data_IF_479724377076
#
_entry.id   IF_479724377076
#
_cell.length_a   1.000
_cell.length_b   1.000
_cell.length_c   1.000
_cell.angle_alpha   90.00
_cell.angle_beta   90.00
_cell.angle_gamma   90.00
#
_symmetry.space_group_name_H-M   'P 1'
#
loop_
_entity.id
_entity.type
_entity.pdbx_description
1 polymer ?
#
# COMPACT_ATOMS: atom_id res chain seq x y z
N UNK A 1 31.57 2.51 -1.95
CA UNK A 1 30.42 3.24 -2.70
C UNK A 1 30.68 4.05 -3.62
N UNK A 2 31.67 5.29 -3.24
CA UNK A 2 31.84 6.09 -4.17
C UNK A 2 32.29 5.60 -5.91
N UNK A 3 32.73 4.39 -5.63
CA UNK A 3 32.80 3.95 -7.90
C UNK A 3 31.46 3.36 -8.04
N UNK A 4 30.26 3.13 -7.94
CA UNK A 4 29.27 2.62 -7.84
C UNK A 4 28.23 3.42 -8.04
N UNK A 5 28.90 4.03 -7.45
CA UNK A 5 27.53 5.73 -7.73
C UNK A 5 27.69 6.73 -8.09
N UNK A 6 29.25 6.49 -8.72
CA UNK A 6 29.98 7.38 -10.25
C UNK A 6 28.72 7.52 -11.40
N UNK A 7 28.69 8.55 -12.06
CA UNK A 7 27.63 8.89 -12.86
C UNK A 7 28.12 8.18 -14.08
N UNK A 8 29.33 7.58 -14.19
CA UNK A 8 29.93 6.61 -15.16
C UNK A 8 29.20 5.12 -15.17
N UNK A 9 29.62 4.86 -13.45
CA UNK A 9 29.11 3.87 -13.17
C UNK A 9 27.42 3.35 -13.54
N UNK A 10 27.24 4.25 -13.15
CA UNK A 10 25.31 4.92 -13.15
C UNK A 10 24.54 4.69 -14.34
N UNK A 11 25.84 4.88 -15.07
CA UNK A 11 25.39 4.77 -17.14
C UNK A 11 25.50 3.36 -17.27
N UNK A 12 25.93 2.75 -17.25
CA UNK A 12 26.84 1.20 -17.21
C UNK A 12 25.95 -0.06 -16.91
N UNK A 13 24.91 -0.23 -17.61
CA UNK A 13 24.50 -1.48 -17.32
C UNK A 13 24.97 -2.77 -16.71
N UNK A 14 26.42 -3.04 -17.03
CA UNK A 14 26.73 -4.48 -16.22
C UNK A 14 27.02 -3.64 -15.06
N UNK A 15 27.69 -2.49 -14.43
CA UNK A 15 28.37 -2.08 -13.63
C UNK A 15 27.24 -1.81 -12.46
N UNK A 16 25.33 -1.38 -12.41
CA UNK A 16 24.54 -1.38 -11.86
C UNK A 16 24.20 -3.30 -12.30
N UNK A 17 24.25 -3.90 -12.61
CA UNK A 17 23.23 -5.21 -12.28
C UNK A 17 24.62 -5.78 -11.26
N UNK A 18 26.07 -5.52 -11.26
CA UNK A 18 26.77 -6.34 -10.60
C UNK A 18 27.08 -5.54 -8.88
N UNK A 19 26.69 -4.00 -9.03
CA UNK A 19 26.05 -3.52 -7.90
C UNK A 19 25.10 -4.52 -6.82
N UNK A 20 23.73 -4.51 -7.71
CA UNK A 20 22.81 -5.74 -7.30
C UNK A 20 23.08 -6.64 -6.89
N UNK A 21 23.58 -7.61 -7.63
CA UNK A 21 24.13 -8.68 -7.26
C UNK A 21 24.91 -8.92 -5.90
N UNK A 22 25.67 -8.04 -5.78
CA UNK A 22 26.55 -7.46 -4.99
C UNK A 22 25.74 -7.45 -3.25
N UNK A 23 24.79 -6.53 -3.40
CA UNK A 23 23.71 -6.19 -2.47
C UNK A 23 23.15 -7.42 -1.85
N UNK A 24 23.13 -8.42 -2.78
CA UNK A 24 21.95 -9.37 -2.69
C UNK A 24 23.26 -10.60 -2.16
N UNK A 25 24.13 -10.54 -2.00
CA UNK A 25 25.30 -11.29 -1.54
C UNK A 25 25.32 -11.62 -0.30
N UNK A 26 25.44 -12.98 0.38
CA UNK A 26 25.15 -12.79 1.56
C UNK A 26 26.57 -12.88 1.99
N UNK A 27 27.83 -12.21 1.64
CA UNK A 27 28.73 -12.21 2.58
C UNK A 27 29.02 -10.88 2.03
N UNK A 28 28.67 -9.85 1.00
CA UNK A 28 28.25 -8.71 1.20
C UNK A 28 27.80 -7.74 2.52
N UNK A 29 27.64 -8.96 3.21
CA UNK A 29 27.21 -7.38 4.64
C UNK A 29 27.51 -6.17 4.86
N UNK A 30 29.10 -5.88 4.73
CA UNK A 30 29.78 -4.65 4.96
C UNK A 30 29.25 -3.24 4.28
N UNK A 31 28.72 -3.94 3.33
CA UNK A 31 28.04 -2.97 1.82
C UNK A 31 26.77 -2.20 2.63
N UNK A 32 26.03 -3.63 3.28
CA UNK A 32 24.56 -3.55 4.05
C UNK A 32 24.80 -2.13 4.84
N UNK A 33 25.72 -2.84 6.08
CA UNK A 33 25.56 -1.74 7.52
C UNK A 33 26.16 -0.42 6.62
N UNK A 34 27.06 -0.11 5.67
CA UNK A 34 27.36 1.17 5.75
C UNK A 34 26.46 1.85 5.18
N UNK A 35 25.53 1.40 4.20
CA UNK A 35 24.15 1.90 3.75
C UNK A 35 22.66 2.26 4.64
N UNK A 36 22.77 1.17 5.55
CA UNK A 36 22.34 1.38 6.70
C UNK A 36 22.76 2.41 7.87
N UNK A 37 23.56 2.54 7.87
CA UNK A 37 24.37 3.76 9.13
C UNK A 37 24.39 4.77 8.28
N UNK A 38 24.77 5.27 7.11
CA UNK A 38 24.15 6.67 6.08
C UNK A 38 23.21 6.84 5.30
N UNK A 39 22.15 6.58 6.19
CA UNK A 39 21.03 7.26 5.16
C UNK A 39 20.91 8.53 4.09
N UNK A 40 22.07 9.19 3.69
CA UNK A 40 22.17 10.15 2.82
C UNK A 40 21.89 9.26 1.34
N UNK A 41 22.81 8.53 1.34
CA UNK A 41 22.67 7.54 0.03
C UNK A 41 21.28 7.34 -0.38
N UNK A 42 20.85 6.66 0.22
CA UNK A 42 18.92 6.25 0.11
C UNK A 42 18.49 7.83 -0.54
N UNK A 43 18.77 8.78 0.58
CA UNK A 43 18.13 9.85 -0.02
C UNK A 43 18.71 10.66 -1.19
N UNK A 44 19.76 10.70 -1.66
CA UNK A 44 20.66 11.88 -2.41
C UNK A 44 20.11 10.53 -3.95
N UNK A 45 19.64 9.20 -3.79
CA UNK A 45 19.45 8.46 -4.86
C UNK A 45 18.40 8.21 -5.09
N UNK A 46 17.70 8.90 -4.45
CA UNK A 46 16.13 9.12 -4.34
C UNK A 46 15.89 10.32 -5.23
N UNK A 47 16.69 11.41 -5.32
CA UNK A 47 16.57 12.58 -5.52
C UNK A 47 17.46 12.60 -6.79
N UNK A 48 18.07 11.73 -7.50
CA UNK A 48 18.73 11.16 -8.65
C UNK A 48 20.07 11.90 -8.88
N UNK A 49 20.49 12.28 -7.65
CA UNK A 49 22.03 13.14 -7.56
C UNK A 49 22.88 11.35 -7.63
N UNK A 50 24.31 11.63 -8.06
CA UNK A 50 25.20 11.11 -8.89
C UNK A 50 26.60 11.47 -7.54
N UNK A 51 27.57 10.93 -7.37
CA UNK A 51 28.97 10.95 -6.87
C UNK A 51 29.91 11.37 -7.63
N UNK A 52 30.46 12.39 -6.95
CA UNK A 52 31.90 12.62 -7.63
C UNK A 52 33.00 12.22 -7.80
N UNK A 53 33.94 12.10 -8.28
CA UNK A 53 35.63 11.52 -7.60
C UNK A 53 35.95 11.76 -6.70
N UNK A 54 35.58 12.80 -5.58
CA UNK A 54 35.42 13.41 -4.17
C UNK A 54 34.71 12.80 -3.11
N UNK A 55 33.92 11.73 -4.41
CA UNK A 55 32.60 11.10 -2.81
C UNK A 55 31.73 12.02 -2.55
N UNK A 56 31.67 13.28 -3.28
CA UNK A 56 30.46 14.21 -2.81
C UNK A 56 29.71 14.20 -4.10
N UNK A 57 28.49 14.58 -3.05
CA UNK A 57 26.91 14.65 -3.79
C UNK A 57 26.59 15.59 -4.99
N UNK A 58 26.52 15.20 -6.24
CA UNK A 58 26.17 16.30 -7.05
C UNK A 58 25.18 16.38 -8.69
N UNK A 59 24.55 16.96 -9.03
CA UNK A 59 23.84 16.80 -10.42
C UNK A 59 24.05 16.32 -11.58
N UNK A 60 23.62 15.06 -11.81
CA UNK A 60 23.98 14.32 -13.49
C UNK A 60 24.30 15.66 -14.37
N UNK A 61 25.07 15.30 -15.37
CA UNK A 61 25.23 16.02 -16.47
C UNK A 61 23.88 16.12 -17.32
N UNK A 62 23.66 17.28 -17.43
CA UNK A 62 22.70 17.76 -18.87
C UNK A 62 22.49 16.37 -19.48
N UNK A 63 23.30 15.50 -20.52
CA UNK A 63 23.05 14.39 -21.11
C UNK A 63 23.01 13.22 -20.61
N UNK A 64 22.83 13.18 -19.77
CA UNK A 64 22.10 11.97 -18.51
C UNK A 64 20.64 11.90 -17.94
N UNK A 65 19.89 13.83 -17.79
CA UNK A 65 18.92 13.62 -17.87
C UNK A 65 17.50 13.40 -18.08
N UNK A 66 17.52 12.97 -19.65
CA UNK A 66 16.67 11.87 -20.23
C UNK A 66 15.45 11.39 -19.39
N UNK A 67 14.79 11.06 -19.66
CA UNK A 67 13.66 10.39 -18.74
C UNK A 67 13.78 8.65 -18.35
N UNK A 68 14.72 8.40 -19.67
CA UNK A 68 15.41 6.62 -19.42
C UNK A 68 16.19 6.50 -18.70
N UNK A 69 17.09 7.33 -18.35
CA UNK A 69 18.09 7.49 -17.26
C UNK A 69 17.84 7.66 -15.86
N UNK A 70 17.06 8.84 -15.96
CA UNK A 70 16.10 9.03 -14.43
C UNK A 70 15.41 7.17 -14.10
N UNK A 71 14.98 6.78 -15.11
CA UNK A 71 13.76 5.27 -14.75
C UNK A 71 15.04 4.35 -13.91
N UNK A 72 15.98 4.75 -15.06
CA UNK A 72 17.31 3.71 -14.66
C UNK A 72 17.98 3.36 -13.05
N UNK A 73 18.23 5.06 -12.78
CA UNK A 73 18.52 4.83 -11.41
C UNK A 73 17.61 5.43 -9.87
N UNK A 74 16.36 5.62 -10.44
CA UNK A 74 15.36 5.22 -9.95
C UNK A 74 14.56 3.51 -9.27
N UNK A 75 14.81 3.14 -10.75
CA UNK A 75 15.08 1.39 -10.58
C UNK A 75 15.80 0.97 -9.89
N UNK A 76 17.31 1.37 -9.90
CA UNK A 76 18.76 0.79 -9.24
C UNK A 76 17.97 0.78 -7.69
N UNK A 77 17.76 2.25 -7.41
CA UNK A 77 18.25 2.72 -5.82
C UNK A 77 16.71 1.82 -5.24
N UNK A 78 15.67 1.43 -5.63
CA UNK A 78 14.86 0.92 -5.13
C UNK A 78 15.02 -1.09 -4.85
N UNK A 79 16.03 -1.08 -6.01
CA UNK A 79 16.58 -2.35 -5.76
C UNK A 79 17.52 -3.00 -4.55
N UNK A 80 17.77 -1.55 -4.86
CA UNK A 80 19.35 -1.50 -3.10
C UNK A 80 18.43 -1.61 -2.39
N UNK A 81 17.08 -0.77 -1.84
CA UNK A 81 16.71 -0.77 -0.69
C UNK A 81 16.05 -1.75 -0.50
N UNK A 82 15.02 -2.03 -1.76
CA UNK A 82 14.47 -3.69 -1.49
C UNK A 82 15.08 -4.89 -0.72
N UNK A 83 16.72 -5.01 -1.91
CA UNK A 83 17.64 -6.13 -1.14
C UNK A 83 17.87 -5.37 0.41
N UNK A 84 18.36 -4.72 0.84
CA UNK A 84 18.52 -3.78 1.85
C UNK A 84 17.62 -4.80 3.25
N UNK A 85 16.60 -3.61 3.16
CA UNK A 85 15.41 -4.26 3.59
C UNK A 85 14.52 -5.76 3.87
N UNK A 86 15.11 -6.42 2.58
CA UNK A 86 14.84 -7.90 3.33
C UNK A 86 16.10 -8.66 4.01
N UNK A 87 16.75 -8.24 4.04
CA UNK A 87 17.81 -9.18 4.85
C UNK A 87 17.81 -8.07 6.36
N UNK A 88 17.43 -7.12 6.53
CA UNK A 88 17.31 -6.15 7.87
C UNK A 88 16.19 -5.76 7.98
N UNK A 89 15.20 -6.84 8.16
CA UNK A 89 13.93 -6.21 8.28
C UNK A 89 13.66 -5.25 9.47
N UNK A 90 13.95 -5.96 10.89
CA UNK A 90 13.92 -4.81 12.00
C UNK A 90 14.81 -3.38 11.91
N UNK A 91 15.88 -3.06 10.94
CA UNK A 91 16.19 -1.76 10.73
C UNK A 91 15.19 -0.86 9.76
N UNK A 92 14.53 -1.69 9.02
CA UNK A 92 13.43 -0.99 7.95
C UNK A 92 12.34 -1.16 8.54
N UNK A 93 11.76 -1.78 9.68
CA UNK A 93 10.86 -1.21 10.48
C UNK A 93 10.96 -0.04 11.27
N UNK A 94 12.44 0.21 11.65
CA UNK A 94 12.70 1.65 12.42
C UNK A 94 12.78 2.65 11.51
N UNK A 95 13.59 2.54 10.16
CA UNK A 95 13.87 3.96 9.30
C UNK A 95 12.81 4.51 8.42
N UNK A 96 11.97 4.94 9.79
CA UNK A 96 10.56 6.18 9.42
C UNK A 96 11.13 7.28 8.19
N UNK A 97 12.11 7.58 8.92
CA UNK A 97 12.55 8.76 7.80
C UNK A 97 12.80 8.58 5.75
N UNK A 98 12.96 7.45 5.90
CA UNK A 98 13.37 6.74 4.64
C UNK A 98 11.65 6.20 3.94
N UNK A 99 11.05 5.74 4.77
CA UNK A 99 9.62 5.91 4.44
C UNK A 99 8.62 6.83 3.86
N UNK A 100 8.98 7.54 4.49
CA UNK A 100 9.04 8.85 4.61
C UNK A 100 8.76 9.43 2.79
N UNK A 101 10.35 9.42 2.56
CA UNK A 101 11.04 9.89 1.59
C UNK A 101 10.68 9.13 0.38
N UNK A 102 10.04 7.85 0.54
CA UNK A 102 9.36 7.02 -0.38
C UNK A 102 8.02 7.22 -0.74
N UNK A 103 7.62 7.79 0.58
CA UNK A 103 5.84 7.96 0.18
C UNK A 103 5.88 9.20 -0.49
N UNK A 104 7.10 10.38 -0.23
CA UNK A 104 7.02 11.54 -1.19
C UNK A 104 6.85 11.13 -2.76
N UNK A 105 8.01 10.36 -2.83
CA UNK A 105 8.42 9.93 -4.46
C UNK A 105 7.20 9.44 -4.96
N UNK A 106 6.40 8.39 -4.05
CA UNK A 106 5.68 8.14 -4.69
C UNK A 106 4.37 8.44 -4.73
N UNK A 107 3.68 9.98 -4.19
CA UNK A 107 2.95 10.89 -4.59
C UNK A 107 3.16 11.76 -4.95
N UNK A 108 4.20 12.18 -5.22
CA UNK A 108 4.97 13.38 -6.80
C UNK A 108 4.15 13.15 -7.71
N UNK A 109 3.20 14.16 -8.91
CA UNK A 109 2.69 13.81 -9.98
C UNK A 109 3.62 13.42 -11.18
N UNK A 110 4.96 13.90 -10.80
CA UNK A 110 6.19 13.48 -12.58
C UNK A 110 6.32 11.91 -12.00
N UNK A 111 6.42 11.71 -10.79
CA UNK A 111 6.98 10.49 -10.80
C UNK A 111 5.78 9.69 -11.13
N UNK A 112 4.53 9.52 -10.74
CA UNK A 112 3.38 8.91 -10.99
C UNK A 112 3.29 8.99 -12.73
N UNK A 113 2.91 10.02 -13.20
CA UNK A 113 3.29 10.04 -14.91
C UNK A 113 4.31 9.43 -15.34
N UNK A 114 5.75 9.53 -15.29
CA UNK A 114 6.41 8.00 -15.63
C UNK A 114 6.08 7.16 -15.35
N UNK A 115 5.45 6.74 -14.55
CA UNK A 115 4.96 4.93 -14.53
C UNK A 115 3.72 4.61 -15.01
N UNK A 116 2.98 5.41 -14.96
CA UNK A 116 1.56 5.39 -15.45
C UNK A 116 1.46 3.99 -16.97
N UNK A 117 0.94 3.33 -16.71
CA UNK A 117 0.61 2.30 -17.87
C UNK A 117 -0.73 3.16 -18.87
N UNK A 118 -1.60 3.25 -18.01
CA UNK A 118 -3.03 3.18 -18.38
C UNK A 118 -3.23 4.62 -18.00
N UNK A 119 -3.59 5.85 -19.15
CA UNK A 119 -3.98 6.65 -19.10
C UNK A 119 -5.61 6.79 -20.29
N UNK A 120 -6.42 7.69 -19.16
CA UNK A 120 -7.62 8.14 -20.22
C UNK A 120 -7.00 8.87 -21.35
N UNK A 121 -7.51 8.44 -22.63
CA UNK A 121 -7.30 8.71 -23.51
C UNK A 121 -8.27 10.12 -23.81
N UNK A 122 -7.70 11.39 -24.29
CA UNK A 122 -9.06 12.90 -24.19
C UNK A 122 -10.18 12.98 -25.00
N UNK A 123 -10.45 11.70 -25.60
CA UNK A 123 -11.40 11.50 -26.56
C UNK A 123 -12.09 10.54 -26.37
N UNK A 124 -12.99 11.03 -25.86
CA UNK A 124 -14.37 10.03 -25.41
C UNK A 124 -14.05 9.19 -24.23
N UNK A 125 -12.86 9.17 -23.20
CA UNK A 125 -13.25 7.98 -21.54
C UNK A 125 -13.53 6.45 -22.15
N UNK A 126 -13.33 6.44 -23.33
CA UNK A 126 -13.76 4.79 -23.81
C UNK A 126 -12.63 4.27 -24.18
N UNK A 127 -11.52 4.39 -25.06
CA UNK A 127 -10.15 4.02 -25.09
C UNK A 127 -9.25 4.40 -24.32
N UNK A 128 -8.81 3.21 -23.49
CA UNK A 128 -7.59 3.22 -22.74
C UNK A 128 -6.61 3.36 -23.77
N UNK A 129 -5.50 4.32 -23.71
CA UNK A 129 -4.41 4.14 -24.19
C UNK A 129 -3.36 3.21 -23.88
N UNK A 130 -2.65 2.27 -23.99
CA UNK A 130 -1.95 1.58 -23.99
C UNK A 130 -0.73 1.98 -24.12
N UNK A 131 -0.39 3.09 -22.87
CA UNK A 131 1.20 3.05 -23.08
C UNK A 131 2.30 2.14 -23.54
N UNK A 132 3.71 2.38 -24.19
CA UNK A 132 4.10 0.95 -24.07
C UNK A 132 5.03 0.20 -22.99
N UNK A 133 4.59 -1.20 -22.42
CA UNK A 133 5.18 -1.63 -21.98
C UNK A 133 6.53 -1.40 -21.14
N UNK A 134 7.40 -1.24 -20.44
CA UNK A 134 8.91 -1.19 -19.72
C UNK A 134 9.26 -1.75 -18.70
N UNK A 135 10.50 -2.88 -18.65
CA UNK A 135 10.48 -3.09 -17.53
C UNK A 135 10.24 -2.03 -16.20
N UNK A 136 11.00 -0.56 -16.01
CA UNK A 136 10.87 0.05 -15.06
C UNK A 136 9.05 0.08 -14.71
N UNK A 137 8.20 0.30 -15.72
CA UNK A 137 6.97 0.49 -15.99
C UNK A 137 6.28 -0.41 -14.41
N UNK A 138 6.79 -1.83 -14.78
CA UNK A 138 6.31 -2.60 -13.69
C UNK A 138 6.96 -2.83 -12.78
N UNK A 139 8.50 -2.67 -12.56
CA UNK A 139 9.34 -3.01 -11.61
C UNK A 139 9.23 -2.00 -10.48
N UNK A 140 9.28 -0.61 -11.28
CA UNK A 140 9.79 0.61 -9.76
C UNK A 140 8.53 0.30 -8.75
N UNK A 141 7.30 0.79 -9.52
CA UNK A 141 6.22 0.70 -8.67
C UNK A 141 5.98 -0.74 -7.85
N UNK A 142 6.21 -1.76 -8.32
CA UNK A 142 6.47 -3.69 -7.58
C UNK A 142 7.34 -3.45 -6.02
N UNK A 143 8.54 -2.98 -6.62
CA UNK A 143 9.82 -2.49 -5.73
C UNK A 143 9.32 -1.16 -4.39
N UNK A 144 8.57 -0.28 -4.69
CA UNK A 144 7.77 0.43 -3.81
C UNK A 144 7.18 0.05 -3.11
N UNK A 145 6.09 -0.51 -3.36
CA UNK A 145 4.96 -1.29 -3.03
C UNK A 145 5.77 -2.65 -1.31
N UNK A 146 6.91 -3.44 -1.99
CA UNK A 146 7.30 -4.62 -1.41
C UNK A 146 7.97 -3.44 -0.47
N UNK A 147 8.17 -2.57 -0.30
CA UNK A 147 9.22 -2.21 0.75
C UNK A 147 8.19 -1.02 1.92
N UNK A 148 7.10 -0.73 0.90
CA UNK A 148 5.72 -0.02 2.03
C UNK A 148 5.12 -1.67 2.42
N UNK A 149 5.00 -2.61 1.75
CA UNK A 149 4.06 -3.75 3.35
C UNK A 149 4.88 -4.24 3.67
N UNK A 150 6.43 -4.21 3.50
CA UNK A 150 7.42 -4.82 4.90
C UNK A 150 7.83 -3.67 5.68
N UNK A 151 7.61 -2.70 5.99
CA UNK A 151 7.34 -1.18 6.78
C UNK A 151 5.95 -1.80 7.58
N UNK A 152 5.25 -1.70 6.51
CA UNK A 152 3.85 -1.74 7.09
C UNK A 152 3.52 -3.01 8.29
N UNK A 153 3.99 -3.91 8.00
CA UNK A 153 3.85 -5.13 8.68
C UNK A 153 4.23 -4.97 9.95
N UNK A 154 5.48 -4.20 10.60
CA UNK A 154 5.84 -3.93 11.57
C UNK A 154 5.19 -2.46 12.26
N UNK A 155 4.47 -1.57 11.29
CA UNK A 155 3.75 -0.32 11.89
C UNK A 155 2.68 -0.75 11.17
N UNK A 156 1.67 -1.56 11.79
CA UNK A 156 0.23 -1.50 11.22
C UNK A 156 -0.72 -0.71 11.20
N UNK A 157 -0.30 0.19 12.45
CA UNK A 157 -1.22 1.95 13.05
C UNK A 157 -1.53 2.68 11.28
N UNK A 158 -0.49 2.57 10.23
CA UNK A 158 -0.43 3.80 9.88
C UNK A 158 -1.05 3.05 8.38
N UNK A 159 -2.48 3.86 8.39
CA UNK A 159 -3.77 3.55 7.46
C UNK A 159 -3.56 4.98 6.07
N UNK A 160 -2.69 5.65 6.67
CA UNK A 160 -2.41 6.60 5.45
C UNK A 160 -1.56 5.68 4.16
N UNK A 161 -0.35 4.80 4.75
CA UNK A 161 0.33 3.81 4.35
C UNK A 161 -0.36 3.02 3.28
N UNK A 162 -1.47 1.89 4.29
CA UNK A 162 -2.38 1.11 3.75
C UNK A 162 -2.88 2.06 2.54
N UNK A 163 -3.23 2.87 2.24
CA UNK A 163 -4.23 3.64 1.05
C UNK A 163 -3.75 3.82 0.11
N UNK A 164 -1.48 4.51 0.34
CA UNK A 164 -0.41 3.99 -0.69
C UNK A 164 -0.45 2.75 -1.01
N UNK A 165 -0.48 2.00 -0.60
CA UNK A 165 -0.12 0.09 -1.23
C UNK A 165 -0.96 0.27 -2.05
N UNK A 166 -2.99 0.39 -1.47
CA UNK A 166 -3.68 0.32 -2.40
C UNK A 166 -3.83 0.79 -3.44
N UNK A 167 -2.99 1.79 -3.72
CA UNK A 167 -3.38 3.10 -4.59
C UNK A 167 -2.56 2.04 -6.37
N UNK A 168 -2.19 1.25 -6.15
CA UNK A 168 -1.38 0.48 -7.14
C UNK A 168 -2.32 -0.81 -7.74
N UNK A 169 -3.54 -0.78 -6.68
CA UNK A 169 -4.05 -1.75 -7.52
C UNK A 169 -5.53 -1.00 -8.30
N UNK A 170 -5.54 0.48 -8.63
CA UNK A 170 -6.23 1.05 -8.91
C UNK A 170 -6.54 1.03 -10.55
N UNK A 171 -5.53 -0.02 -11.08
CA UNK A 171 -5.36 -0.21 -12.72
C UNK A 171 -4.85 0.41 -13.10
N UNK A 172 -3.86 1.66 -12.88
CA UNK A 172 -3.05 2.66 -13.33
C UNK A 172 -1.91 2.37 -13.54
N UNK A 173 -1.12 1.45 -12.84
CA UNK A 173 -0.25 0.54 -12.86
C UNK A 173 -0.09 -0.87 -13.27
N UNK A 174 1.19 -1.30 -14.76
CA UNK A 174 0.55 -2.80 -14.24
C UNK A 174 1.61 -3.08 -13.15
N UNK A 175 0.79 -3.41 -12.28
CA UNK A 175 1.41 -4.95 -11.48
C UNK A 175 0.85 -5.56 -11.53
N UNK A 176 1.00 -6.93 -11.77
CA UNK A 176 -0.35 -8.47 -11.70
C UNK A 176 -0.83 -8.04 -10.33
N UNK A 177 -1.41 -8.31 -10.26
CA UNK A 177 -2.25 -8.34 -8.94
C UNK A 177 -1.69 -9.70 -8.23
N UNK A 178 -1.81 -10.60 -9.62
CA UNK A 178 -0.72 -12.54 -8.68
C UNK A 178 0.27 -12.22 -8.24
N UNK A 179 1.27 -10.79 -8.69
CA UNK A 179 2.85 -10.37 -8.24
C UNK A 179 3.07 -9.58 -6.77
N UNK A 180 1.67 -9.54 -6.27
CA UNK A 180 1.54 -8.53 -5.03
C UNK A 180 0.95 -9.70 -4.16
N UNK A 181 -0.39 -10.57 -4.55
CA UNK A 181 -0.14 -11.90 -4.07
C UNK A 181 0.47 -12.75 -3.92
N UNK A 182 1.52 -13.00 -4.54
CA UNK A 182 2.84 -14.14 -4.03
C UNK A 182 3.71 -13.10 -2.97
N UNK A 183 3.78 -11.78 -3.32
CA UNK A 183 4.74 -11.24 -2.33
C UNK A 183 4.04 -11.04 -1.13
N UNK A 184 3.10 -10.94 -1.17
CA UNK A 184 1.90 -10.90 0.22
C UNK A 184 2.58 -12.46 0.87
N UNK A 185 1.70 -13.65 -0.26
CA UNK A 185 2.34 -14.86 0.08
C UNK A 185 3.92 -15.39 1.21
N UNK A 186 4.73 -14.94 -0.05
CA UNK A 186 6.62 -15.38 0.09
C UNK A 186 6.64 -14.61 1.09
N UNK A 187 6.72 -13.63 1.20
CA UNK A 187 6.82 -13.00 2.91
C UNK A 187 6.03 -12.90 4.25
N UNK A 188 4.67 -13.47 4.07
CA UNK A 188 3.96 -14.54 5.14
C UNK A 188 4.55 -15.77 5.45
N UNK A 189 4.87 -16.60 4.58
CA UNK A 189 5.34 -18.17 4.63
C UNK A 189 6.37 -18.12 5.05
N UNK A 190 7.81 -16.70 5.09
CA UNK A 190 8.80 -16.91 5.87
C UNK A 190 8.50 -16.86 7.01
N UNK A 191 7.49 -16.01 7.71
CA UNK A 191 7.76 -15.97 9.24
C UNK A 191 6.64 -16.90 9.43
N UNK A 192 5.61 -17.58 9.14
CA UNK A 192 4.91 -18.33 9.58
C UNK A 192 5.29 -19.76 9.49
N UNK A 193 6.30 -20.42 8.75
CA UNK A 193 7.38 -21.51 8.90
C UNK A 193 8.35 -21.21 10.03
N UNK A 194 8.63 -20.06 10.29
CA UNK A 194 9.41 -20.10 11.61
C UNK A 194 8.35 -19.86 13.06
N UNK A 195 7.39 -20.38 12.94
CA UNK A 195 6.26 -20.46 13.98
C UNK A 195 5.88 -22.07 13.89
N UNK A 196 5.63 -22.00 12.78
CA UNK A 196 5.20 -23.44 12.24
C UNK A 196 6.20 -24.87 12.71
N UNK A 197 6.76 -25.55 13.85
CA UNK A 197 6.72 -26.41 13.82
C UNK A 197 5.62 -27.26 14.19
N UNK A 198 4.97 -27.97 12.74
CA UNK A 198 4.11 -28.62 12.33
C UNK A 198 4.09 -28.91 10.98
N UNK A 199 4.56 -30.06 10.02
CA UNK A 199 3.59 -30.24 8.53
C UNK A 199 2.80 -30.51 8.28
N UNK A 200 1.77 -30.38 7.97
CA UNK A 200 0.65 -31.43 7.24
C UNK A 200 -0.50 -30.44 6.49
N UNK A 201 -0.08 -29.21 6.14
CA UNK A 201 -1.80 -28.34 5.26
C UNK A 201 -0.67 -27.88 4.37
N UNK A 202 -0.29 -28.06 3.21
CA UNK A 202 0.28 -27.46 2.23
C UNK A 202 -1.43 -26.65 1.39
N UNK A 203 -1.64 -25.26 1.66
CA UNK A 203 -2.81 -24.36 1.65
C UNK A 203 -2.51 -24.06 -0.30
N UNK A 204 -3.90 -24.65 -1.00
CA UNK A 204 -3.88 -24.31 -2.84
C UNK A 204 -3.48 -23.11 -2.44
N UNK A 205 -3.67 -22.35 -3.80
CA UNK A 205 -3.52 -21.43 -4.66
C UNK A 205 -4.67 -20.27 -4.75
N UNK A 206 -5.51 -20.52 -4.21
CA UNK A 206 -6.93 -19.21 -3.98
C UNK A 206 -6.85 -17.91 -4.10
N UNK A 207 -6.93 -16.60 -5.29
CA UNK A 207 -6.75 -15.27 -4.55
C UNK A 207 -7.23 -14.97 -3.35
N UNK A 208 -8.92 -15.40 -3.17
CA UNK A 208 -9.64 -15.23 -1.92
C UNK A 208 -8.97 -15.50 -0.74
N UNK A 209 -7.70 -16.51 -0.43
CA UNK A 209 -6.94 -16.59 1.22
C UNK A 209 -6.05 -15.77 1.37
N UNK A 210 -5.69 -14.87 0.31
CA UNK A 210 -4.82 -13.61 1.00
C UNK A 210 -5.33 -12.75 1.46
N UNK A 211 -6.84 -12.39 1.46
CA UNK A 211 -7.92 -11.67 2.45
C UNK A 211 -8.29 -12.08 3.46
N UNK A 212 -8.18 -13.40 3.46
CA UNK A 212 -8.52 -14.37 4.92
C UNK A 212 -6.93 -14.15 5.41
N UNK A 213 -5.72 -14.06 4.92
CA UNK A 213 -4.13 -14.80 5.57
C UNK A 213 -3.89 -12.63 6.39
N UNK A 214 -4.81 -11.80 5.71
CA UNK A 214 -4.49 -10.85 6.33
C UNK A 214 -5.40 -10.22 7.20
N UNK A 215 -6.71 -11.04 7.53
CA UNK A 215 -7.82 -10.64 8.47
C UNK A 215 -7.19 -11.49 9.19
N UNK A 216 -6.36 -12.04 9.61
CA UNK A 216 -6.12 -12.90 10.70
C UNK A 216 -5.24 -12.67 11.16
N UNK A 217 -4.13 -11.64 11.08
CA UNK A 217 -3.46 -10.66 11.98
C UNK A 217 -4.08 -9.71 12.85
N UNK A 218 -4.65 -8.81 12.32
CA UNK A 218 -5.48 -7.52 13.09
C UNK A 218 -6.16 -7.96 14.38
N UNK A 219 -5.87 -6.84 14.98
CA UNK A 219 -6.88 -6.94 16.55
C UNK A 219 -8.33 -6.18 15.89
N UNK A 220 -8.87 -6.70 16.76
CA UNK A 220 -10.58 -5.62 16.81
C UNK A 220 -10.58 -4.04 16.85
N UNK A 221 -9.74 -3.72 17.50
CA UNK A 221 -9.39 -2.36 17.57
C UNK A 221 -8.48 -1.71 16.17
N UNK A 222 -7.73 -2.38 15.50
CA UNK A 222 -7.58 -2.21 14.10
C UNK A 222 -8.67 -1.70 13.64
N UNK A 223 -9.00 -3.07 13.74
CA UNK A 223 -10.52 -3.12 12.30
C UNK A 223 -11.53 -1.86 12.83
N UNK A 224 -11.73 -1.89 14.04
CA UNK A 224 -12.76 -0.08 14.33
C UNK A 224 -12.01 0.86 13.95
N UNK A 225 -10.76 0.85 13.83
CA UNK A 225 -9.97 2.18 13.37
C UNK A 225 -9.96 2.54 11.97
N UNK A 226 -9.72 1.51 11.42
CA UNK A 226 -9.94 1.26 9.90
C UNK A 226 -11.17 1.98 9.30
N UNK A 227 -12.60 1.34 10.24
CA UNK A 227 -13.43 1.70 9.75
C UNK A 227 -14.28 3.07 10.08
N UNK A 228 -13.77 3.35 11.00
CA UNK A 228 -13.70 5.21 11.43
C UNK A 228 -12.74 5.99 10.31
N UNK A 229 -11.77 5.49 10.08
CA UNK A 229 -11.27 6.09 8.98
C UNK A 229 -11.50 6.27 7.71
N UNK A 230 -12.01 5.17 7.62
CA UNK A 230 -12.68 5.27 5.71
C UNK A 230 -13.99 6.36 5.96
N UNK A 231 -14.71 6.13 6.86
CA UNK A 231 -15.55 7.19 7.16
C UNK A 231 -15.63 8.84 7.12
N UNK A 232 -14.73 8.64 8.19
CA UNK A 232 -13.74 10.39 8.30
C UNK A 232 -13.27 10.57 6.88
N UNK A 233 -12.61 9.93 6.01
CA UNK A 233 -12.25 10.14 4.63
C UNK A 233 -13.38 10.26 3.92
N UNK A 234 -14.64 10.14 4.03
CA UNK A 234 -15.95 10.36 3.08
C UNK A 234 -16.44 11.59 3.82
N UNK A 235 -16.42 11.39 5.24
CA UNK A 235 -17.27 12.94 5.52
C UNK A 235 -15.93 14.39 5.33
N UNK A 236 -15.00 14.12 5.21
CA UNK A 236 -13.68 15.51 4.94
C UNK A 236 -13.57 15.42 3.73
N UNK A 237 -13.94 14.19 2.72
CA UNK A 237 -13.41 14.55 1.35
C UNK A 237 -14.55 14.77 0.40
N UNK A 238 -15.35 15.18 0.47
CA UNK A 238 -16.79 15.44 0.15
C UNK A 238 -16.67 15.19 -1.70
N UNK A 239 -17.11 15.51 -2.49
CA UNK A 239 -17.55 15.04 -3.88
C UNK A 239 -15.78 14.85 -4.56
N UNK A 240 -15.29 14.25 -3.78
CA UNK A 240 -13.47 13.96 -4.94
C UNK A 240 -13.66 12.72 -4.65
N UNK A 241 -13.98 12.27 -3.19
CA UNK A 241 -13.61 10.61 -2.11
C UNK A 241 -14.78 9.80 -2.59
N UNK A 242 -15.96 10.43 -3.44
CA UNK A 242 -17.04 9.84 -3.59
C UNK A 242 -16.99 9.16 -5.02
N UNK A 243 -15.92 9.80 -5.63
CA UNK A 243 -15.41 9.09 -6.76
C UNK A 243 -14.39 8.91 -7.16
N UNK A 244 -14.11 8.42 -6.42
CA UNK A 244 -12.42 7.89 -6.38
C UNK A 244 -12.78 6.49 -6.15
N UNK A 245 -11.78 5.79 -7.67
CA UNK A 245 -11.81 4.41 -7.67
C UNK A 245 -10.84 3.67 -6.50
N UNK A 246 -9.72 4.49 -5.83
CA UNK A 246 -8.99 4.21 -4.06
C UNK A 246 -9.89 3.27 -3.29
N UNK A 247 -11.10 4.60 -3.19
CA UNK A 247 -11.60 4.16 -1.86
C UNK A 247 -12.80 3.07 -2.17
N UNK A 248 -12.90 2.68 -3.31
CA UNK A 248 -13.77 1.28 -3.71
C UNK A 248 -12.92 0.15 -3.42
N UNK A 249 -11.78 0.02 -3.70
CA UNK A 249 -10.76 -1.15 -3.76
C UNK A 249 -10.57 -1.13 -2.21
N UNK A 250 -9.84 0.15 -1.44
CA UNK A 250 -10.15 0.08 0.17
C UNK A 250 -11.29 -0.84 0.86
N UNK A 251 -12.76 -0.36 0.39
CA UNK A 251 -13.84 -0.84 1.07
C UNK A 251 -14.04 -2.15 0.61
N UNK A 252 -13.94 -2.88 -1.06
CA UNK A 252 -14.04 -4.05 -1.23
C UNK A 252 -12.96 -5.16 -0.99
N UNK A 253 -12.17 -4.65 -0.84
CA UNK A 253 -10.35 -5.56 -0.71
C UNK A 253 -10.13 -5.58 0.86
N UNK A 254 -10.56 -4.41 1.61
CA UNK A 254 -9.51 -5.07 2.93
C UNK A 254 -10.94 -4.28 3.96
N UNK A 255 -11.59 -3.64 3.85
CA UNK A 255 -12.61 -3.13 4.90
C UNK A 255 -14.06 -4.39 5.00
N UNK A 256 -14.47 -4.59 3.68
CA UNK A 256 -15.56 -5.93 4.02
C UNK A 256 -14.64 -7.09 4.53
N UNK A 257 -13.90 -7.52 3.64
CA UNK A 257 -13.77 -8.96 4.40
C UNK A 257 -13.05 -8.90 5.61
N UNK A 258 -12.11 -8.05 5.98
CA UNK A 258 -11.57 -8.22 7.15
C UNK A 258 -13.29 -7.87 8.73
N UNK A 259 -14.41 -6.81 8.43
CA UNK A 259 -15.36 -7.17 9.12
C UNK A 259 -15.89 -8.48 9.10
N UNK A 260 -15.98 -9.22 7.38
CA UNK A 260 -16.89 -10.35 7.69
C UNK A 260 -16.19 -11.85 8.23
N UNK A 261 -14.53 -11.65 8.52
CA UNK A 261 -14.40 -12.38 9.27
C UNK A 261 -14.40 -12.35 10.70
N UNK A 262 -14.13 -10.86 10.89
CA UNK A 262 -14.59 -10.70 12.47
C UNK A 262 -15.86 -10.96 12.55
N UNK A 263 -16.95 -10.51 12.65
CA UNK A 263 -18.15 -10.83 12.42
C UNK A 263 -18.59 -11.95 12.43
N UNK A 264 -18.35 -12.81 11.22
CA UNK A 264 -18.31 -14.48 11.89
C UNK A 264 -17.74 -14.98 13.19
N UNK A 265 -16.59 -14.50 13.62
CA UNK A 265 -16.12 -15.27 14.94
C UNK A 265 -16.04 -14.53 16.08
N UNK A 266 -16.18 -13.16 16.33
CA UNK A 266 -16.39 -12.29 17.39
C UNK A 266 -17.68 -11.41 17.64
N UNK A 267 -17.71 -10.86 18.79
CA UNK A 267 -18.41 -10.31 19.00
C UNK A 267 -18.91 -9.14 18.40
N UNK A 268 -20.22 -8.58 17.30
CA UNK A 268 -19.73 -7.63 17.16
C UNK A 268 -19.73 -6.26 17.35
N UNK A 269 -20.50 -5.65 18.67
CA UNK A 269 -20.54 -4.79 19.27
C UNK A 269 -19.28 -3.96 19.88
N UNK A 270 -17.96 -5.15 19.87
CA UNK A 270 -16.53 -4.63 20.17
C UNK A 270 -16.15 -3.80 19.03
N UNK A 271 -16.90 -3.97 17.56
CA UNK A 271 -16.12 -3.02 16.63
C UNK A 271 -16.92 -2.20 16.33
N UNK A 272 -18.08 -2.09 16.16
CA UNK A 272 -19.38 -1.48 15.95
C UNK A 272 -19.50 -0.28 17.40
N UNK A 273 -19.21 -0.92 18.41
CA UNK A 273 -19.51 -0.03 19.43
C UNK A 273 -20.92 -0.42 20.38
N UNK A 274 -20.92 -0.09 21.47
CA UNK A 274 -22.09 -0.72 22.01
C UNK A 274 -23.39 -0.32 21.81
N UNK A 275 -24.69 -0.67 21.53
CA UNK A 275 -25.72 0.10 21.30
C UNK A 275 -25.97 1.16 22.31
N UNK A 276 -26.20 2.35 22.61
CA UNK A 276 -26.50 2.80 23.02
C UNK A 276 -28.26 3.34 22.96
N UNK A 277 -28.86 3.18 24.20
CA UNK A 277 -30.55 3.51 23.94
C UNK A 277 -30.42 4.62 23.08
N UNK A 278 -31.58 5.32 22.31
CA UNK A 278 -31.99 6.17 21.40
C UNK A 278 -32.14 7.57 22.14
N UNK A 279 -32.56 7.98 23.49
CA UNK A 279 -32.97 8.69 24.08
C UNK A 279 -31.45 9.51 25.13
N UNK A 280 -30.38 8.36 25.09
CA UNK A 280 -28.91 8.72 25.45
C UNK A 280 -27.69 8.99 24.73
N UNK A 281 -28.50 8.43 23.46
CA UNK A 281 -27.32 8.93 21.98
C UNK A 281 -27.68 10.15 22.06
N UNK A 282 -26.29 11.22 21.65
CA UNK A 282 -26.16 12.35 20.76
C UNK A 282 -26.13 12.02 19.83
N UNK A 283 -27.07 13.07 18.79
CA UNK A 283 -27.06 13.02 17.80
C UNK A 283 -25.74 12.93 16.61
N UNK A 284 -24.49 12.93 17.20
CA UNK A 284 -23.63 12.83 16.60
C UNK A 284 -22.30 11.71 17.28
N UNK A 285 -22.66 11.07 17.83
CA UNK A 285 -22.15 10.10 18.55
C UNK A 285 -21.00 9.84 17.18
N UNK A 286 -19.11 10.39 18.00
CA UNK A 286 -18.52 9.96 16.42
C UNK A 286 -17.94 7.94 16.67
N UNK A 287 -18.22 7.23 17.67
CA UNK A 287 -18.26 6.06 17.91
C UNK A 287 -19.33 5.04 17.34
N UNK A 288 -20.23 5.80 16.88
CA UNK A 288 -21.40 5.13 16.19
C UNK A 288 -21.13 5.29 14.94
N UNK A 289 -20.43 4.00 14.18
CA UNK A 289 -20.36 3.31 13.05
C UNK A 289 -21.07 3.28 11.93
N UNK A 290 -22.51 2.93 12.59
CA UNK A 290 -23.22 2.55 11.52
C UNK A 290 -24.22 3.79 10.99
N UNK A 291 -24.94 4.61 12.62
CA UNK A 291 -25.30 6.26 11.96
C UNK A 291 -24.30 6.74 11.04
N UNK A 292 -23.25 6.88 11.22
CA UNK A 292 -22.16 7.66 10.16
C UNK A 292 -22.18 6.97 8.69
N UNK A 293 -22.09 5.96 8.75
CA UNK A 293 -22.33 5.20 7.34
C UNK A 293 -23.58 5.49 6.43
N UNK A 294 -24.93 5.28 7.55
CA UNK A 294 -26.20 5.76 7.11
C UNK A 294 -25.87 6.92 6.51
N UNK A 295 -25.83 8.00 7.38
CA UNK A 295 -25.83 10.27 7.17
C UNK A 295 -24.85 9.76 5.81
N UNK A 296 -23.69 9.40 5.65
CA UNK A 296 -22.45 9.54 4.26
C UNK A 296 -24.19 8.98 3.45
N UNK A 297 -24.50 7.65 2.84
CA UNK A 297 -24.83 7.45 1.99
C UNK A 297 -26.01 8.27 1.62
N UNK A 298 -26.96 8.63 2.92
CA UNK A 298 -28.19 9.66 2.44
C UNK A 298 -27.55 11.20 1.51
N UNK A 299 -26.96 11.89 2.59
CA UNK A 299 -26.06 12.98 1.74
C UNK A 299 -25.63 12.92 0.38
N UNK A 300 -25.26 11.71 0.38
CA UNK A 300 -24.31 11.21 -1.12
C UNK A 300 -24.96 10.69 -2.15
N UNK A 301 -25.75 10.10 -1.93
CA UNK A 301 -27.00 9.22 -2.66
C UNK A 301 -27.27 9.57 -4.13
N UNK A 302 -27.17 10.71 -4.67
CA UNK A 302 -27.00 11.09 -5.65
C UNK A 302 -25.79 11.55 -6.71
N UNK A 303 -25.04 11.75 -6.06
CA UNK A 303 -23.49 12.13 -6.48
C UNK A 303 -22.40 11.28 -6.36
N UNK A 304 -22.91 10.09 -5.76
CA UNK A 304 -21.56 8.62 -5.68
C UNK A 304 -22.10 7.87 -7.12
N UNK A 305 -20.72 7.43 -7.65
CA UNK A 305 -19.76 6.85 -8.58
C UNK A 305 -20.41 5.05 -8.53
N UNK A 306 -21.13 4.88 -9.28
CA UNK A 306 -21.62 3.17 -9.59
C UNK A 306 -20.84 2.36 -8.65
N UNK A 307 -19.35 2.55 -8.63
CA UNK A 307 -18.25 1.62 -7.87
C UNK A 307 -18.62 2.06 -6.21
N UNK A 308 -18.77 3.11 -5.72
CA UNK A 308 -18.67 3.36 -4.34
C UNK A 308 -20.35 3.03 -3.99
N UNK A 309 -21.06 3.12 -4.48
CA UNK A 309 -22.36 3.02 -4.41
C UNK A 309 -22.64 1.62 -3.93
N UNK A 310 -22.06 0.58 -5.17
CA UNK A 310 -21.77 -0.89 -4.66
C UNK A 310 -20.78 -1.18 -3.96
N UNK A 311 -20.15 -0.48 -3.41
CA UNK A 311 -19.42 -1.45 -2.22
C UNK A 311 -20.23 -1.03 -0.71
N UNK A 312 -20.67 0.39 -1.16
CA UNK A 312 -20.84 1.00 0.54
C UNK A 312 -22.45 -0.27 0.34
N UNK A 313 -23.22 -0.23 -0.21
CA UNK A 313 -24.48 -1.64 -0.55
C UNK A 313 -24.16 -2.60 0.20
N UNK A 314 -22.64 -3.27 -0.45
CA UNK A 314 -22.26 -4.38 -0.22
C UNK A 314 -21.68 -4.92 1.38
N UNK A 315 -20.87 -3.18 1.71
CA UNK A 315 -20.91 -3.53 3.44
C UNK A 315 -22.69 -3.26 4.35
N UNK A 316 -23.40 -2.50 3.84
CA UNK A 316 -24.79 -2.32 4.60
C UNK A 316 -25.01 -3.60 4.44
N UNK A 317 -24.90 -4.79 3.37
CA UNK A 317 -25.80 -5.79 3.66
C UNK A 317 -25.12 -6.92 4.51
N UNK A 318 -23.33 -6.38 4.60
CA UNK A 318 -23.01 -7.20 5.70
C UNK A 318 -22.94 -6.99 7.27
N UNK A 319 -24.06 -5.97 7.37
CA UNK A 319 -24.06 -5.18 8.35
C UNK A 319 -25.41 -5.63 9.13
N UNK A 320 -26.26 -5.32 7.91
CA UNK A 320 -28.07 -6.34 8.31
C UNK A 320 -27.50 -7.84 8.69
N UNK A 321 -26.33 -8.46 7.80
CA UNK A 321 -26.79 -9.27 8.17
C UNK A 321 -26.14 -10.52 9.60
N UNK A 322 -25.28 -9.47 9.66
CA UNK A 322 -24.42 -9.79 10.93
C UNK A 322 -24.62 -9.07 12.44
N UNK A 323 -25.37 -7.79 12.08
CA UNK A 323 -25.66 -6.85 13.18
C UNK A 323 -26.91 -5.98 13.21
N UNK A 324 -27.60 -7.25 13.02
CA UNK A 324 -29.25 -6.49 12.36
C UNK A 324 -29.61 -5.24 14.15
N UNK A 325 -29.58 -5.96 14.78
CA UNK A 325 -29.38 -5.01 16.07
C UNK A 325 -29.37 -3.46 16.02
N UNK A 326 -27.78 -3.23 15.65
CA UNK A 326 -27.56 -2.27 15.06
C UNK A 326 -28.11 -1.11 13.89
N UNK A 327 -28.81 -2.23 12.88
CA UNK A 327 -29.61 -1.25 11.85
C UNK A 327 -31.27 -0.71 11.73
N UNK A 328 -31.53 -1.97 12.85
CA UNK A 328 -33.18 -2.28 13.06
C UNK A 328 -33.24 -2.21 15.04
N UNK A 329 -33.62 -0.95 15.38
CA UNK A 329 -34.14 -0.92 16.48
C UNK A 329 -35.33 -1.63 17.06
N UNK A 330 -35.08 -3.39 16.46
CA UNK A 330 -36.51 -4.30 17.48
C UNK A 330 -35.93 -4.69 18.49
N UNK A 331 -35.62 -3.93 19.50
CA UNK A 331 -35.96 -4.19 20.74
C UNK A 331 -37.61 -4.13 20.54
N UNK A 332 -38.45 -5.39 20.37
CA UNK A 332 -39.56 -5.65 20.03
C UNK A 332 -39.78 -6.13 21.75
N UNK A 333 -40.13 -5.72 22.32
CA UNK A 333 -41.23 -5.65 23.82
C UNK A 333 -42.08 -7.01 23.21
#
# INVERSE_FOLDING_TARGET
MAFFLSEESLSMPCRRAFLRKLIKDDECSPIRNLLMQDSSYFANLLENRVMNASGEWTEPSPAQQNESDIMEREMLCLHIIDAVSRRNVQWFASAKDLVIKLRQLWNNADFKGRYVVHAPCNKDLLELSIKMMTEHKYKVPRLLVNCFIRHYRHNNNDLDLLCDILFVFIGRYYVLIPSLQWAFERYNVDEILGEIQNPSEQPENDPNDLVYRLAHTYSMEWRRKLFSYVLGKFEAGGSTVIKDLLYVKIVQYVLIPSLQWAFERYNVDEILGEIQNPSEQPENDPNDLVYRLAHIIDQNRQVMSDGIVIVLYQLCTLLVKHAPRHVHNNDSK
#
